data_IF_891392470916
#
_entry.id   IF_891392470916
#
_cell.length_a   1.000
_cell.length_b   1.000
_cell.length_c   1.000
_cell.angle_alpha   90.00
_cell.angle_beta   90.00
_cell.angle_gamma   90.00
#
_symmetry.space_group_name_H-M   'P 1'
#
loop_
_entity.id
_entity.type
_entity.pdbx_description
1 polymer ?
#
# COMPACT_ATOMS: atom_id res chain seq x y z
N UNK A 1 4.66 10.97 9.01
CA UNK A 1 6.10 10.27 9.81
C UNK A 1 5.84 9.49 10.84
N UNK A 2 4.71 9.86 11.30
CA UNK A 2 3.88 8.74 12.77
C UNK A 2 3.78 7.42 12.29
N UNK A 3 2.97 7.14 11.30
CA UNK A 3 2.49 5.87 10.86
C UNK A 3 3.47 4.98 10.52
N UNK A 4 4.62 5.08 10.46
CA UNK A 4 6.03 4.52 10.10
C UNK A 4 6.66 4.28 11.48
N UNK A 5 6.96 4.58 12.74
CA UNK A 5 7.36 4.81 13.62
C UNK A 5 5.64 3.65 14.62
N UNK A 6 5.23 4.10 14.50
CA UNK A 6 3.78 3.70 15.38
C UNK A 6 4.06 1.85 14.61
N UNK A 7 3.87 1.72 13.18
CA UNK A 7 4.19 0.33 12.34
C UNK A 7 5.40 -0.55 12.88
N UNK A 8 6.43 0.13 12.77
CA UNK A 8 7.56 -0.10 14.15
C UNK A 8 7.50 -0.94 14.88
N UNK A 9 6.60 -0.52 16.12
CA UNK A 9 6.23 -0.58 17.40
C UNK A 9 5.21 -2.31 17.18
N UNK A 10 4.30 -1.97 15.82
CA UNK A 10 3.03 -3.00 16.19
C UNK A 10 2.83 -4.12 15.43
N UNK A 11 4.08 -4.04 14.43
CA UNK A 11 3.61 -4.42 13.14
C UNK A 11 4.21 -6.18 13.22
N UNK A 12 4.51 -6.48 14.14
CA UNK A 12 4.52 -7.79 14.69
C UNK A 12 3.17 -8.18 15.88
N UNK A 13 2.68 -7.57 15.82
CA UNK A 13 1.38 -8.13 17.37
C UNK A 13 0.83 -8.91 16.52
N UNK A 14 0.41 -9.52 15.52
CA UNK A 14 -0.03 -10.63 14.93
C UNK A 14 0.70 -11.67 14.85
N UNK A 15 2.02 -11.60 15.80
CA UNK A 15 2.78 -12.95 15.50
C UNK A 15 2.11 -13.71 17.80
N UNK A 16 1.51 -12.78 17.88
CA UNK A 16 1.27 -12.52 19.76
C UNK A 16 0.28 -13.72 19.71
N UNK A 17 -0.51 -14.21 18.25
CA UNK A 17 -2.18 -15.05 18.06
C UNK A 17 -1.37 -16.67 17.82
N UNK A 18 -0.11 -17.14 17.76
CA UNK A 18 0.13 -18.53 17.87
C UNK A 18 0.08 -18.67 16.12
N UNK A 19 -0.70 -18.54 15.68
CA UNK A 19 -0.82 -18.90 14.01
C UNK A 19 -0.06 -18.24 13.12
N UNK A 20 0.36 -18.44 12.11
CA UNK A 20 1.32 -18.11 11.20
C UNK A 20 0.92 -17.46 10.11
N UNK A 21 -0.52 -17.96 9.88
CA UNK A 21 -1.01 -18.10 8.37
C UNK A 21 -1.61 -16.67 8.02
N UNK A 22 -1.47 -15.79 9.16
CA UNK A 22 -2.62 -15.02 8.82
C UNK A 22 -1.93 -13.65 9.89
N UNK A 23 -0.96 -13.21 10.21
CA UNK A 23 0.30 -12.23 10.80
C UNK A 23 -0.66 -10.90 10.47
N UNK A 24 -0.79 -10.43 9.63
CA UNK A 24 -1.17 -9.18 8.87
C UNK A 24 -2.41 -9.21 9.34
N UNK A 25 -3.33 -10.10 8.89
CA UNK A 25 -4.96 -9.65 9.55
C UNK A 25 -5.40 -9.69 11.20
N UNK A 26 -4.28 -10.88 11.48
CA UNK A 26 -3.98 -10.75 13.23
C UNK A 26 -3.89 -9.65 13.82
N UNK A 27 -2.65 -8.82 12.89
CA UNK A 27 -1.89 -7.86 13.34
C UNK A 27 -3.32 -6.55 13.53
N UNK A 28 -4.06 -6.38 12.12
CA UNK A 28 -4.68 -4.94 12.42
C UNK A 28 -6.15 -5.67 13.11
N UNK A 29 -6.49 -6.94 13.62
CA UNK A 29 -7.61 -7.21 14.43
C UNK A 29 -7.07 -6.82 15.89
N UNK A 30 -5.96 -6.65 16.09
CA UNK A 30 -5.39 -6.32 17.09
C UNK A 30 -5.40 -5.14 17.49
N UNK A 31 -5.08 -4.47 16.59
CA UNK A 31 -4.99 -2.72 16.45
C UNK A 31 -6.32 -2.24 17.25
N UNK A 32 -7.54 -2.60 16.19
CA UNK A 32 -8.61 -2.50 16.85
C UNK A 32 -9.50 -3.27 17.96
N UNK A 33 -9.67 -4.70 18.01
CA UNK A 33 -9.31 -5.05 19.50
C UNK A 33 -8.63 -4.54 21.02
N UNK A 34 -7.48 -3.52 21.09
CA UNK A 34 -7.06 -2.99 21.49
C UNK A 34 -7.01 -1.67 21.77
N UNK A 35 -7.78 -1.06 20.98
CA UNK A 35 -8.33 0.15 20.40
C UNK A 35 -6.95 1.20 20.20
N UNK A 36 -6.09 0.63 19.64
CA UNK A 36 -4.61 1.19 19.47
C UNK A 36 -4.81 2.53 18.32
N UNK A 37 -5.76 2.13 17.71
CA UNK A 37 -5.95 3.22 16.61
C UNK A 37 -6.11 4.55 17.10
N UNK A 38 -7.39 4.31 18.56
CA UNK A 38 -8.06 5.46 19.20
C UNK A 38 -6.77 6.35 19.54
N UNK A 39 -6.05 5.45 20.75
CA UNK A 39 -5.30 5.91 21.73
C UNK A 39 -4.45 6.61 20.69
N UNK A 40 -3.60 6.45 19.36
CA UNK A 40 -2.82 6.58 19.12
C UNK A 40 -3.32 8.04 17.78
N UNK A 41 -4.71 8.34 17.65
CA UNK A 41 -5.44 9.51 17.04
C UNK A 41 -5.66 10.77 18.71
N UNK A 42 -5.49 9.89 19.69
CA UNK A 42 -5.66 11.09 20.87
C UNK A 42 -4.15 11.72 21.09
N UNK A 43 -3.15 10.95 21.29
CA UNK A 43 -1.87 10.86 21.77
C UNK A 43 -1.35 12.01 20.05
N UNK A 44 -1.78 11.72 19.42
CA UNK A 44 -1.08 12.90 18.17
C UNK A 44 -1.41 14.16 18.39
N UNK A 45 -2.69 14.11 18.34
CA UNK A 45 -3.76 15.43 18.57
C UNK A 45 -3.16 16.35 19.92
N UNK A 46 -2.93 15.38 20.89
CA UNK A 46 -1.69 15.82 22.67
C UNK A 46 -0.30 16.25 21.88
N UNK A 47 -0.36 15.47 20.98
CA UNK A 47 1.61 16.39 20.15
C UNK A 47 1.20 17.82 19.05
N UNK A 48 -0.27 18.13 18.98
CA UNK A 48 -0.51 19.20 18.22
C UNK A 48 -0.65 18.80 16.77
N UNK A 49 -0.86 17.41 16.23
CA UNK A 49 -1.06 17.09 14.92
C UNK A 49 -2.69 17.74 15.06
N UNK A 50 -2.85 18.23 13.55
CA UNK A 50 -4.15 17.89 13.37
C UNK A 50 -5.59 17.16 13.14
N UNK A 51 -6.15 17.19 13.67
CA UNK A 51 -7.68 16.01 13.90
C UNK A 51 -7.79 15.52 12.40
N UNK A 52 -7.40 15.98 11.00
CA UNK A 52 -7.82 15.31 10.05
C UNK A 52 -5.85 14.44 10.09
N UNK A 53 -5.23 15.02 10.20
CA UNK A 53 -3.93 14.37 9.92
C UNK A 53 -3.61 13.05 10.78
N UNK A 54 -4.22 13.49 11.94
CA UNK A 54 -4.38 12.26 13.48
C UNK A 54 -5.40 11.08 12.53
N UNK A 55 -6.08 11.03 12.11
CA UNK A 55 -6.94 10.23 11.54
C UNK A 55 -5.75 9.74 10.62
N UNK A 56 -5.61 10.40 9.32
CA UNK A 56 -5.13 10.09 8.29
C UNK A 56 -3.69 9.17 8.49
N UNK A 57 -3.25 9.18 9.78
CA UNK A 57 -1.92 8.78 10.23
C UNK A 57 -2.55 7.30 10.79
N UNK A 58 -3.11 7.32 11.28
CA UNK A 58 -3.87 6.33 12.01
C UNK A 58 -4.63 5.26 10.41
N UNK A 59 -5.03 5.59 9.74
CA UNK A 59 -5.52 4.70 8.09
C UNK A 59 -3.95 4.42 7.79
N UNK A 60 -3.30 5.10 7.66
CA UNK A 60 -1.82 4.62 7.23
C UNK A 60 -0.84 3.48 7.93
N UNK A 61 -1.66 3.54 9.77
CA UNK A 61 -0.79 2.37 10.15
C UNK A 61 -1.23 1.04 10.24
N UNK A 62 -2.80 1.11 9.79
CA UNK A 62 -3.86 0.51 9.78
C UNK A 62 -3.48 -0.70 8.42
N UNK A 63 -3.13 0.29 7.38
CA UNK A 63 -2.76 0.16 5.99
C UNK A 63 -1.37 -0.89 5.71
N UNK A 64 -0.77 -0.32 6.82
CA UNK A 64 0.78 -0.90 6.27
C UNK A 64 1.05 -1.91 7.14
N UNK A 65 -0.25 -2.18 8.47
CA UNK A 65 -0.37 -3.39 8.87
C UNK A 65 -1.08 -4.74 8.36
N UNK A 66 -1.72 -3.88 7.54
CA UNK A 66 -2.55 -5.09 6.73
C UNK A 66 -2.13 -5.64 5.21
N UNK A 67 -1.04 -4.93 4.64
CA UNK A 67 -0.46 -5.03 3.67
C UNK A 67 1.42 -5.33 3.73
N UNK A 68 1.42 -5.61 4.90
CA UNK A 68 2.96 -5.93 5.50
C UNK A 68 3.21 -7.35 4.44
N UNK A 69 4.46 -7.61 3.71
CA UNK A 69 5.01 -8.84 2.96
C UNK A 69 4.14 -8.31 1.43
N UNK A 70 3.70 -7.46 1.00
CA UNK A 70 2.74 -7.09 -0.19
C UNK A 70 3.67 -7.85 -1.59
N UNK A 71 4.61 -7.59 -1.65
CA UNK A 71 5.72 -8.39 -2.24
C UNK A 71 5.43 -9.81 -2.74
N UNK A 72 5.40 -10.60 -1.78
CA UNK A 72 5.57 -11.78 -1.84
C UNK A 72 3.99 -12.19 -2.31
N UNK A 73 3.10 -12.09 -2.17
CA UNK A 73 1.52 -12.37 -2.35
C UNK A 73 0.54 -11.31 -3.86
N UNK A 74 2.03 -10.95 -4.82
CA UNK A 74 1.18 -10.29 -6.49
C UNK A 74 1.57 -11.48 -7.01
N UNK A 75 0.22 -11.15 -8.02
CA UNK A 75 0.93 -11.63 -9.51
C UNK A 75 2.37 -11.65 -9.67
N UNK A 76 2.87 -12.65 -10.08
CA UNK A 76 3.80 -12.43 -11.39
C UNK A 76 3.79 -11.33 -12.82
N UNK A 77 3.12 -11.78 -13.36
CA UNK A 77 2.57 -11.48 -14.47
C UNK A 77 2.71 -9.58 -14.57
N UNK A 78 1.78 -9.41 -13.56
CA UNK A 78 0.87 -7.80 -13.63
C UNK A 78 1.22 -7.65 -12.47
N UNK A 79 2.64 -7.50 -11.74
CA UNK A 79 2.39 -7.25 -10.50
C UNK A 79 2.23 -5.74 -10.18
N UNK A 80 2.07 -4.43 -10.76
CA UNK A 80 1.53 -3.45 -10.13
C UNK A 80 0.33 -3.13 -10.38
N UNK A 81 -0.49 -3.24 -11.21
CA UNK A 81 -1.83 -3.47 -11.27
C UNK A 81 -2.35 -4.49 -10.13
N UNK A 82 -1.91 -5.71 -10.58
CA UNK A 82 -2.44 -6.67 -8.70
C UNK A 82 -2.20 -5.84 -7.49
N UNK A 83 -1.38 -4.69 -7.14
CA UNK A 83 -0.87 -4.31 -6.12
C UNK A 83 -2.25 -3.20 -5.79
N UNK A 84 -2.35 -2.85 -7.05
CA UNK A 84 -3.55 -1.59 -7.12
C UNK A 84 -4.58 -1.85 -6.72
N UNK A 85 -5.42 -2.87 -7.50
CA UNK A 85 -6.28 -3.77 -7.14
C UNK A 85 -6.54 -4.14 -5.44
N UNK A 86 -5.79 -4.86 -5.43
CA UNK A 86 -5.45 -5.09 -3.85
C UNK A 86 -5.80 -3.63 -3.08
N UNK A 87 -5.33 -2.67 -3.68
CA UNK A 87 -5.50 -1.93 -1.65
C UNK A 87 -6.77 -1.00 -2.32
N UNK A 88 -6.86 -1.11 -4.00
CA UNK A 88 -8.50 -0.44 -3.86
C UNK A 88 -9.72 -1.04 -3.49
N UNK A 89 -8.94 -2.77 -3.06
CA UNK A 89 -10.72 -3.46 -2.06
C UNK A 89 -10.34 -2.93 -0.40
N UNK A 90 -9.27 -2.09 -0.21
CA UNK A 90 -8.83 -1.85 1.34
C UNK A 90 -9.68 -0.99 1.57
N UNK A 91 -10.54 -0.59 2.16
CA UNK A 91 -11.11 0.91 2.90
C UNK A 91 -10.17 1.76 3.25
N UNK A 92 -9.22 1.50 4.36
CA UNK A 92 -7.98 2.19 4.45
C UNK A 92 -7.12 2.80 3.68
N UNK A 93 -6.90 1.81 2.87
CA UNK A 93 -6.10 2.84 1.60
C UNK A 93 -7.32 3.46 0.49
N UNK A 94 -8.04 3.24 0.20
CA UNK A 94 -9.13 4.41 -0.07
C UNK A 94 -9.17 5.45 0.28
N UNK A 95 -9.34 5.90 1.49
CA UNK A 95 -9.25 6.95 2.67
C UNK A 95 -7.78 7.74 2.59
N UNK A 96 -6.45 6.67 2.26
CA UNK A 96 -4.65 7.64 2.28
C UNK A 96 -5.07 7.86 1.35
N UNK A 97 -5.84 7.12 -0.25
CA UNK A 97 -5.46 7.52 -1.63
C UNK A 97 -6.65 8.85 -1.97
N UNK A 98 -7.45 9.20 -0.94
CA UNK A 98 -8.14 10.06 -1.23
C UNK A 98 -9.49 9.74 -2.34
N UNK A 99 -9.40 8.65 -2.58
CA UNK A 99 -10.24 8.26 -3.62
C UNK A 99 -11.70 8.49 -3.31
N UNK A 100 -12.26 9.37 -4.31
CA UNK A 100 -13.43 10.30 -4.88
C UNK A 100 -13.80 9.48 -6.08
N UNK A 101 -15.49 9.75 -6.24
CA UNK A 101 -15.94 9.92 -7.55
C UNK A 101 -16.13 11.23 -8.20
N UNK A 102 -16.24 11.24 -9.27
CA UNK A 102 -16.73 12.76 -9.60
C UNK A 102 -17.02 12.32 -11.14
N UNK A 103 -18.13 12.73 -11.50
CA UNK A 103 -18.79 13.09 -13.15
C UNK A 103 -18.79 11.99 -13.82
N UNK A 104 -18.63 10.66 -12.74
CA UNK A 104 -18.76 9.11 -13.33
C UNK A 104 -17.47 8.83 -13.26
N UNK A 105 -16.65 9.35 -13.08
CA UNK A 105 -15.11 8.61 -13.04
C UNK A 105 -14.90 8.80 -11.85
N UNK A 106 -13.82 7.60 -11.60
CA UNK A 106 -12.63 7.30 -9.81
C UNK A 106 -11.66 7.88 -10.07
N UNK A 107 -11.38 9.00 -8.92
CA UNK A 107 -10.39 10.03 -9.05
C UNK A 107 -9.17 9.59 -7.76
N UNK A 108 -8.16 9.61 -7.82
CA UNK A 108 -7.34 9.65 -6.18
C UNK A 108 -6.52 10.96 -5.77
N UNK A 109 -6.63 11.30 -5.01
CA UNK A 109 -5.42 12.50 -4.86
C UNK A 109 -3.76 11.92 -4.99
N UNK A 110 -3.54 13.13 -5.25
CA UNK A 110 -2.03 13.20 -5.68
C UNK A 110 -0.64 13.32 -4.64
N UNK A 111 -1.04 13.48 -3.57
CA UNK A 111 -0.10 13.57 -2.37
C UNK A 111 -0.93 12.79 -1.48
N UNK A 112 -1.70 11.97 -1.45
CA UNK A 112 -2.30 10.78 -1.24
C UNK A 112 -1.66 9.47 -1.64
N UNK A 113 -1.43 9.43 -3.00
CA UNK A 113 -0.82 8.47 -4.07
C UNK A 113 0.49 8.24 -3.72
N UNK A 114 1.48 9.51 -3.64
CA UNK A 114 2.70 9.62 -2.99
C UNK A 114 3.10 9.10 -2.08
N UNK A 115 2.30 9.45 -1.32
CA UNK A 115 2.48 8.84 0.19
C UNK A 115 2.62 7.42 1.08
N UNK A 116 1.25 7.19 -0.07
CA UNK A 116 0.83 5.88 -0.17
C UNK A 116 1.93 5.10 -0.12
N UNK A 117 2.53 5.62 -1.97
CA UNK A 117 3.76 4.81 -2.46
C UNK A 117 5.31 4.69 -1.37
N UNK A 118 5.53 5.97 -1.03
CA UNK A 118 6.31 6.02 0.15
C UNK A 118 6.57 5.58 1.10
N UNK A 119 5.12 5.27 2.35
CA UNK A 119 5.20 4.21 2.74
C UNK A 119 4.83 2.71 2.47
N UNK A 120 4.85 2.13 1.40
CA UNK A 120 4.99 1.16 0.89
C UNK A 120 6.10 0.34 0.42
N UNK A 121 6.51 1.48 -0.15
CA UNK A 121 8.33 0.63 -0.39
C UNK A 121 9.22 1.22 1.02
N UNK A 122 9.26 2.13 1.94
CA UNK A 122 9.56 2.23 2.81
C UNK A 122 9.49 1.08 3.98
N UNK A 123 8.19 0.35 4.34
CA UNK A 123 7.68 -0.87 4.75
C UNK A 123 8.53 -1.88 4.61
N UNK A 124 8.07 -2.56 3.05
CA UNK A 124 8.86 -3.50 2.22
C UNK A 124 10.21 -3.24 2.33
N UNK A 125 11.10 -2.26 2.21
CA UNK A 125 12.82 -1.79 2.53
C UNK A 125 13.11 -2.39 3.82
N UNK A 126 12.05 -1.91 4.60
CA UNK A 126 12.56 -2.24 6.51
C UNK A 126 12.65 -3.92 6.71
N UNK A 127 11.05 -4.26 6.10
CA UNK A 127 11.38 -6.00 6.17
C UNK A 127 12.03 -6.51 5.58
N UNK A 128 13.01 -6.39 5.01
CA UNK A 128 13.79 -7.14 3.77
C UNK A 128 15.35 -5.97 4.11
N UNK A 129 15.39 -5.50 4.78
CA UNK A 129 16.82 -5.22 5.67
C UNK A 129 16.76 -6.32 6.72
N UNK A 130 15.44 -6.64 7.53
CA UNK A 130 15.44 -8.16 8.42
C UNK A 130 15.58 -8.75 8.21
N UNK A 131 15.20 -9.02 6.79
CA UNK A 131 15.51 -10.92 6.15
C UNK A 131 15.94 -10.62 4.61
N UNK A 132 16.99 -10.23 4.29
CA UNK A 132 17.45 -9.78 3.25
C UNK A 132 16.87 -10.96 1.93
N UNK A 133 16.63 -10.34 0.97
CA UNK A 133 16.36 -11.62 -0.28
C UNK A 133 16.66 -10.10 -1.66
N UNK A 134 17.49 -10.50 -2.39
CA UNK A 134 17.95 -9.39 -3.12
C UNK A 134 17.22 -9.83 -4.47
N UNK A 135 16.29 -10.60 -4.33
CA UNK A 135 15.06 -10.97 -5.67
C UNK A 135 13.73 -10.41 -5.41
N UNK A 136 13.36 -10.14 -3.67
CA UNK A 136 12.33 -9.42 -3.85
C UNK A 136 12.54 -8.05 -3.91
N UNK A 137 13.77 -7.55 -3.15
CA UNK A 137 14.40 -6.43 -3.09
C UNK A 137 13.92 -6.07 -4.72
N UNK A 138 14.24 -6.49 -6.13
CA UNK A 138 14.37 -5.86 -7.15
C UNK A 138 12.95 -6.07 -7.76
N UNK A 139 12.41 -7.18 -7.27
CA UNK A 139 10.01 -6.97 -7.04
C UNK A 139 10.17 -5.66 -6.94
N UNK A 140 10.42 -5.31 -5.34
CA UNK A 140 9.32 -4.40 -4.59
C UNK A 140 10.14 -2.69 -5.18
N UNK A 141 11.14 -2.72 -5.78
CA UNK A 141 11.73 -1.68 -6.46
C UNK A 141 11.17 -1.82 -7.75
N UNK A 142 10.89 -2.60 -9.18
CA UNK A 142 10.46 -2.77 -10.24
C UNK A 142 8.86 -2.11 -9.97
N UNK A 143 8.27 -2.33 -8.82
CA UNK A 143 6.50 -2.12 -8.80
C UNK A 143 6.73 -0.66 -8.36
N UNK A 144 7.90 -0.02 -7.69
CA UNK A 144 7.44 0.97 -7.24
C UNK A 144 7.83 1.88 -8.33
N UNK A 145 8.96 1.59 -9.24
CA UNK A 145 9.23 2.44 -10.09
C UNK A 145 7.84 2.12 -11.38
N UNK A 146 7.54 1.76 -11.60
CA UNK A 146 5.78 1.46 -12.40
C UNK A 146 5.06 2.35 -11.54
N UNK A 147 4.90 1.97 -10.77
CA UNK A 147 3.73 2.98 -10.21
C UNK A 147 4.21 4.69 -9.88
N UNK A 148 5.42 4.86 -9.89
CA UNK A 148 5.69 6.21 -9.85
C UNK A 148 5.91 6.65 -11.84
N UNK A 149 6.04 5.92 -12.55
CA UNK A 149 6.26 6.28 -13.96
C UNK A 149 4.59 6.55 -14.75
N UNK A 150 3.37 5.39 -13.59
CA UNK A 150 2.10 5.67 -14.33
C UNK A 150 1.66 6.82 -13.61
N UNK A 151 1.87 7.32 -12.55
CA UNK A 151 1.28 8.85 -12.16
C UNK A 151 0.59 9.81 -12.90
N UNK A 152 1.92 10.63 -13.66
CA UNK A 152 1.55 11.49 -14.60
C UNK A 152 0.32 11.43 -15.52
N UNK A 153 0.82 9.63 -16.30
CA UNK A 153 -0.21 9.43 -17.55
C UNK A 153 -1.79 9.43 -16.91
N UNK A 154 -1.62 8.68 -15.99
CA UNK A 154 -3.13 7.97 -15.40
C UNK A 154 -3.71 9.75 -15.61
N UNK A 155 -3.23 10.57 -15.28
CA UNK A 155 -4.21 11.86 -14.68
C UNK A 155 -5.30 11.92 -13.32
N UNK A 156 -4.55 11.31 -12.41
CA UNK A 156 -4.92 10.70 -10.93
C UNK A 156 -6.53 10.14 -11.68
N UNK A 157 -6.97 9.41 -12.53
CA UNK A 157 -8.13 8.48 -12.70
C UNK A 157 -7.51 7.26 -12.38
N UNK A 158 -8.46 6.54 -11.55
CA UNK A 158 -8.36 4.93 -11.05
C UNK A 158 -8.09 3.75 -12.80
N UNK A 159 -9.02 4.20 -13.40
CA UNK A 159 -9.13 3.59 -14.60
C UNK A 159 -8.18 3.67 -15.89
N UNK A 160 -7.18 4.85 -15.91
CA UNK A 160 -6.11 5.34 -16.28
C UNK A 160 -4.93 5.00 -15.70
N UNK A 161 -5.19 4.89 -14.31
CA UNK A 161 -3.68 4.11 -13.73
C UNK A 161 -3.56 2.97 -13.91
N UNK A 162 -4.80 2.28 -13.69
CA UNK A 162 -5.17 0.53 -13.79
C UNK A 162 -4.45 0.46 -15.39
N UNK A 163 -5.00 0.75 -16.79
CA UNK A 163 -4.29 0.66 -18.12
C UNK A 163 -3.26 0.99 -18.09
N UNK A 164 -2.72 1.93 -17.61
CA UNK A 164 -1.07 2.21 -17.76
C UNK A 164 0.04 1.06 -16.87
N UNK A 165 -0.59 0.58 -16.13
CA UNK A 165 0.16 -0.47 -15.49
C UNK A 165 -0.12 -2.02 -16.18
N UNK A 166 -0.71 -1.96 -16.65
CA UNK A 166 -0.77 -3.19 -17.61
C UNK A 166 0.51 -3.40 -18.72
N UNK A 167 0.85 -4.58 -18.91
CA UNK A 167 1.74 -4.99 -19.90
C UNK A 167 1.34 -4.37 -20.93
N UNK A 168 2.06 -3.63 -22.24
CA UNK A 168 1.84 -3.67 -23.38
C UNK A 168 1.37 -4.84 -24.22
N UNK A 169 0.30 -4.35 -24.62
CA UNK A 169 -0.21 -6.08 -25.28
C UNK A 169 0.63 -6.06 -26.19
N UNK A 170 0.89 -7.46 -26.31
CA UNK A 170 2.53 -7.79 -26.67
C UNK A 170 2.99 -7.60 -28.20
N UNK A 171 3.81 -7.19 -28.63
CA UNK A 171 5.17 -7.35 -29.16
C UNK A 171 5.06 -9.00 -29.65
N UNK A 172 4.11 -9.59 -30.06
CA UNK A 172 4.20 -10.98 -30.78
C UNK A 172 5.01 -10.91 -31.44
N UNK A 173 6.06 -12.03 -31.40
CA UNK A 173 7.15 -12.28 -32.66
C UNK A 173 5.99 -12.18 -34.17
N UNK A 174 6.64 -11.51 -35.13
CA UNK A 174 5.77 -11.65 -36.35
C UNK A 174 5.62 -12.65 -36.98
N UNK A 175 4.47 -13.59 -37.23
CA UNK A 175 4.16 -14.77 -37.60
C UNK A 175 4.81 -14.88 -38.68
N UNK A 176 5.87 -16.05 -38.65
CA UNK A 176 6.44 -16.74 -39.44
C UNK A 176 5.94 -17.35 -40.54
N UNK A 177 6.09 -16.17 -41.91
CA UNK A 177 4.82 -16.89 -43.01
C UNK A 177 5.69 -18.03 -44.04
N UNK A 178 5.13 -18.77 -43.91
CA UNK A 178 5.46 -19.49 -45.55
C UNK A 178 6.73 -20.18 -45.38
#
# INVERSE_FOLDING_TARGET
AYALIAWILVHRLGCLRGDDDDVAAAGRALIDQLMLGRRLETLLRELGIEPQEAVRQVAALKLLVAHQGWYRRLDPERPAAHLVEILLADEEACRVLGVNEFAGATFFDRDGYRELLWWLLATARLELAAAPDAGLLRRVLAVGRALAAAEAPSAYRVDALLAALEPAAGDGPPATAG
#
